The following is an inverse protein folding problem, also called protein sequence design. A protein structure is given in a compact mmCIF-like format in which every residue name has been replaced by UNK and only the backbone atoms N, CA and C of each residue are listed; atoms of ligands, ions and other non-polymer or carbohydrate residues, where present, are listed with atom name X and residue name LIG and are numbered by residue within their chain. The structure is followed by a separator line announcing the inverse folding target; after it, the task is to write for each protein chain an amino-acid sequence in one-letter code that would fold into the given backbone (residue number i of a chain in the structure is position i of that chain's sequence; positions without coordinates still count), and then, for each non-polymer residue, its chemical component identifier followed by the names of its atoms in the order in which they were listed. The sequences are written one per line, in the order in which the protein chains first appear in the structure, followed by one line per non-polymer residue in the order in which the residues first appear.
data_IF_566179382612
#
_entry.id   IF_566179382612
#
_cell.length_a   1.000
_cell.length_b   1.000
_cell.length_c   1.000
_cell.angle_alpha   90.00
_cell.angle_beta   90.00
_cell.angle_gamma   90.00
#
_symmetry.space_group_name_H-M   'P 1'
#
loop_
_entity.id
_entity.type
_entity.pdbx_description
1 polymer ?
#
# COMPACT_ATOMS: atom_id res chain seq x y z
N UNK A 1 -50.38 -49.12 -2.16
CA UNK A 1 -49.74 -48.21 -3.49
C UNK A 1 -48.88 -46.72 -2.18
N UNK A 2 -47.90 -46.52 -1.82
CA UNK A 2 -47.47 -45.30 -1.01
C UNK A 2 -46.22 -44.72 -1.82
N UNK A 3 -45.93 -44.52 -3.06
CA UNK A 3 -44.44 -44.10 -3.34
C UNK A 3 -44.33 -42.73 -3.22
N UNK A 4 -43.85 -42.54 -2.06
CA UNK A 4 -43.37 -41.15 -1.36
C UNK A 4 -42.05 -40.89 -2.73
N UNK A 5 -42.16 -40.18 -3.20
CA UNK A 5 -41.69 -39.35 -4.14
C UNK A 5 -39.99 -39.39 -3.37
N UNK A 6 -39.16 -39.59 -3.70
CA UNK A 6 -37.62 -38.90 -3.37
C UNK A 6 -37.21 -38.06 -4.31
N UNK A 7 -37.71 -36.86 -3.42
CA UNK A 7 -37.59 -35.30 -4.27
C UNK A 7 -36.12 -35.37 -3.99
N UNK A 8 -35.02 -35.78 -4.98
CA UNK A 8 -33.67 -35.64 -4.63
C UNK A 8 -33.41 -33.64 -5.02
N UNK A 9 -33.52 -32.84 -4.33
CA UNK A 9 -33.38 -31.68 -4.25
C UNK A 9 -31.83 -31.13 -4.82
N UNK A 10 -31.38 -31.50 -5.46
CA UNK A 10 -30.15 -31.28 -6.25
C UNK A 10 -29.90 -30.02 -6.19
N UNK A 11 -29.66 -29.12 -4.95
CA UNK A 11 -29.29 -27.66 -4.84
C UNK A 11 -28.28 -27.17 -5.73
N UNK A 12 -28.89 -26.73 -7.38
CA UNK A 12 -27.95 -26.43 -7.99
C UNK A 12 -26.55 -25.43 -7.18
N UNK A 13 -25.44 -26.26 -7.21
CA UNK A 13 -24.30 -25.21 -6.93
C UNK A 13 -23.89 -23.92 -7.64
N UNK A 14 -24.43 -22.82 -7.04
CA UNK A 14 -23.98 -21.76 -7.93
C UNK A 14 -22.78 -21.25 -7.94
N UNK A 15 -22.67 -21.04 -9.28
CA UNK A 15 -20.69 -21.05 -9.33
C UNK A 15 -20.29 -20.11 -8.51
N UNK A 16 -19.45 -20.39 -7.38
CA UNK A 16 -19.15 -19.33 -6.60
C UNK A 16 -18.04 -17.98 -7.57
N UNK A 17 -18.38 -16.60 -7.49
CA UNK A 17 -17.53 -16.26 -8.22
C UNK A 17 -16.70 -15.98 -7.68
N UNK A 18 -15.75 -15.93 -8.09
CA UNK A 18 -14.50 -16.39 -7.58
C UNK A 18 -13.25 -14.84 -8.05
N UNK A 19 -14.30 -13.35 -7.98
CA UNK A 19 -13.72 -12.40 -8.27
C UNK A 19 -12.07 -11.94 -7.59
N UNK A 20 -12.16 -12.06 -6.64
CA UNK A 20 -11.27 -11.68 -5.78
C UNK A 20 -10.05 -12.73 -5.62
N UNK A 21 -10.17 -14.10 -5.74
CA UNK A 21 -9.24 -14.94 -6.02
C UNK A 21 -8.61 -14.54 -7.57
N UNK A 22 -9.64 -14.36 -8.57
CA UNK A 22 -8.75 -13.94 -9.85
C UNK A 22 -7.95 -12.49 -9.88
N UNK A 23 -8.43 -12.02 -9.15
CA UNK A 23 -7.58 -10.37 -9.12
C UNK A 23 -6.17 -10.48 -8.44
N UNK A 24 -6.23 -11.34 -7.50
CA UNK A 24 -5.42 -11.62 -6.46
C UNK A 24 -4.15 -12.82 -7.24
N UNK A 25 -4.46 -13.69 -7.81
CA UNK A 25 -3.56 -14.25 -8.78
C UNK A 25 -3.13 -13.85 -10.25
N UNK A 26 -4.05 -12.32 -10.89
CA UNK A 26 -3.82 -11.57 -11.72
C UNK A 26 -2.67 -10.91 -10.89
N UNK A 27 -2.71 -10.33 -10.17
CA UNK A 27 -1.53 -9.35 -9.25
C UNK A 27 -0.47 -10.18 -8.82
N UNK A 28 -0.82 -11.58 -8.71
CA UNK A 28 0.72 -12.29 -8.57
C UNK A 28 1.06 -12.59 -9.85
N UNK A 29 0.72 -12.73 -11.24
CA UNK A 29 1.33 -12.96 -11.94
C UNK A 29 2.11 -11.65 -12.38
N UNK A 30 1.82 -10.61 -12.18
CA UNK A 30 2.73 -9.36 -12.55
C UNK A 30 4.28 -9.54 -11.77
N UNK A 31 4.98 -9.43 -13.25
CA UNK A 31 6.63 -9.67 -12.45
C UNK A 31 7.15 -8.44 -11.51
N UNK A 32 6.58 -8.98 -10.26
CA UNK A 32 7.09 -8.01 -9.41
C UNK A 32 8.86 -7.60 -9.21
N UNK A 33 9.16 -6.51 -9.20
CA UNK A 33 10.54 -6.40 -8.66
C UNK A 33 10.92 -7.37 -7.41
N UNK A 34 12.35 -7.83 -7.53
CA UNK A 34 12.87 -8.25 -6.65
C UNK A 34 12.98 -7.72 -5.47
N UNK A 35 13.01 -7.89 -4.32
CA UNK A 35 13.05 -7.42 -2.71
C UNK A 35 14.01 -6.56 -2.51
N UNK A 36 15.08 -7.31 -2.98
CA UNK A 36 16.59 -5.81 -2.91
C UNK A 36 16.25 -5.05 -4.01
N UNK A 37 15.69 -4.76 -5.29
CA UNK A 37 15.52 -3.52 -5.69
C UNK A 37 14.40 -2.55 -5.20
N UNK A 38 13.64 -2.92 -4.44
CA UNK A 38 12.61 -3.01 -3.11
C UNK A 38 13.30 -1.68 -2.19
N UNK A 39 14.01 -2.90 -1.30
CA UNK A 39 14.69 -2.59 -0.48
C UNK A 39 15.73 -1.32 -0.44
N UNK A 40 16.59 -0.80 -1.81
CA UNK A 40 17.59 0.06 -2.20
C UNK A 40 16.71 1.04 -2.45
N UNK A 41 15.60 0.69 -3.42
CA UNK A 41 14.42 1.88 -3.57
C UNK A 41 13.82 2.63 -1.88
N UNK A 42 13.72 1.50 -1.48
CA UNK A 42 13.27 2.89 0.16
C UNK A 42 14.21 3.53 0.68
N UNK A 43 15.21 2.57 0.87
CA UNK A 43 16.82 3.49 1.20
C UNK A 43 16.84 4.70 0.83
N UNK A 44 16.91 4.62 -0.54
CA UNK A 44 17.32 6.08 -1.04
C UNK A 44 16.07 7.20 -1.03
N UNK A 45 14.72 6.25 -1.07
CA UNK A 45 14.06 7.55 -0.58
C UNK A 45 13.77 8.05 1.15
N UNK A 46 14.06 7.35 1.58
CA UNK A 46 14.58 7.57 3.02
C UNK A 46 15.70 8.81 2.95
N UNK A 47 16.65 8.88 2.67
CA UNK A 47 17.98 8.99 2.75
C UNK A 47 18.16 10.48 1.87
N UNK A 48 17.10 10.84 0.62
CA UNK A 48 16.71 11.83 0.09
C UNK A 48 15.56 12.90 1.11
N UNK A 49 14.25 12.19 1.89
CA UNK A 49 13.25 12.96 2.96
C UNK A 49 14.23 12.78 4.17
N UNK A 50 15.04 12.91 4.77
CA UNK A 50 16.09 12.67 5.45
C UNK A 50 16.92 14.35 5.29
N UNK A 51 17.71 14.50 3.89
CA UNK A 51 18.79 15.88 3.35
C UNK A 51 17.07 17.26 3.26
N UNK A 52 16.12 16.76 2.82
CA UNK A 52 15.26 17.79 2.47
C UNK A 52 14.47 18.07 3.62
N UNK A 53 14.09 17.28 4.89
CA UNK A 53 13.50 17.32 6.03
C UNK A 53 14.57 18.39 7.20
N UNK A 54 15.82 17.90 7.27
CA UNK A 54 17.19 18.58 7.64
C UNK A 54 17.27 20.06 6.58
N UNK A 55 17.18 20.12 5.33
CA UNK A 55 17.28 21.44 4.60
C UNK A 55 16.09 22.58 5.10
N UNK A 56 14.81 22.47 4.90
CA UNK A 56 13.82 22.63 5.81
C UNK A 56 14.15 23.02 7.04
N UNK A 57 14.39 22.24 8.05
CA UNK A 57 14.39 22.90 9.54
C UNK A 57 15.92 23.65 9.68
N UNK A 58 16.65 23.66 8.73
CA UNK A 58 17.80 24.91 8.57
C UNK A 58 17.53 25.77 7.76
N UNK A 59 16.64 26.02 7.03
CA UNK A 59 16.08 27.28 6.71
C UNK A 59 15.24 28.00 7.25
N UNK A 60 14.35 27.60 8.32
CA UNK A 60 13.44 27.96 9.22
C UNK A 60 14.26 28.15 10.47
N UNK A 61 15.42 27.56 10.98
CA UNK A 61 16.03 27.92 11.86
C UNK A 61 16.83 29.17 11.70
N UNK A 62 17.19 29.14 10.74
CA UNK A 62 18.37 30.59 10.26
C UNK A 62 17.08 31.49 9.87
N UNK A 63 15.98 31.60 9.25
CA UNK A 63 14.57 32.50 9.23
C UNK A 63 14.52 33.23 11.30
N UNK A 64 14.24 32.23 11.51
CA UNK A 64 13.93 32.24 13.44
C UNK A 64 15.19 33.06 14.03
N UNK A 65 16.16 32.70 13.63
CA UNK A 65 17.67 33.14 14.16
C UNK A 65 17.78 34.89 13.66
N UNK A 66 17.66 35.14 12.43
CA UNK A 66 17.55 36.34 11.92
C UNK A 66 16.34 37.12 12.98
N UNK A 67 14.92 36.74 12.80
CA UNK A 67 13.95 37.20 12.92
C UNK A 67 13.95 37.44 14.62
N UNK A 68 15.10 36.96 15.49
CA UNK A 68 15.25 36.75 16.79
C UNK A 68 16.29 37.91 17.50
N UNK A 69 16.96 37.78 16.54
CA UNK A 69 18.64 39.05 16.44
C UNK A 69 17.97 40.27 16.00
N UNK A 70 17.22 40.32 15.15
CA UNK A 70 16.64 41.77 14.55
C UNK A 70 15.67 42.22 15.76
N UNK A 71 15.52 41.45 16.75
CA UNK A 71 14.60 42.35 17.93
C UNK A 71 13.08 42.49 17.73
N UNK A 72 12.47 41.58 16.70
CA UNK A 72 11.26 41.94 16.45
C UNK A 72 10.41 40.82 17.29
N UNK A 73 10.76 40.19 18.57
CA UNK A 73 10.27 39.29 18.98
C UNK A 73 10.55 39.54 20.82
#
# INVERSE_FOLDING_TARGET
MNHLNEQNTSKAKKPKRYWIRKFIKEIKRVKWPNSKTNVAAFIKILVFTLIITAFVFAVSFAFTHIWTSSGLS
#
